data_IF_414164712999
#
_entry.id   IF_414164712999
#
_cell.length_a   1.000
_cell.length_b   1.000
_cell.length_c   1.000
_cell.angle_alpha   90.00
_cell.angle_beta   90.00
_cell.angle_gamma   90.00
#
_symmetry.space_group_name_H-M   'P 1'
#
loop_
_entity.id
_entity.type
_entity.pdbx_description
1 polymer ?
#
# COMPACT_ATOMS: atom_id res chain seq x y z
N UNK A 1 -13.42 -14.28 -10.21
CA UNK A 1 -12.73 -14.30 -8.81
C UNK A 1 -13.67 -14.22 -7.34
N UNK A 2 -13.73 -14.89 -6.89
CA UNK A 2 -14.28 -15.12 -5.44
C UNK A 2 -14.22 -14.16 -4.57
N UNK A 3 -15.23 -14.23 -4.06
CA UNK A 3 -15.38 -12.64 -3.13
C UNK A 3 -14.53 -12.77 -1.89
N UNK A 4 -14.01 -14.33 -1.70
CA UNK A 4 -12.99 -14.33 -0.76
C UNK A 4 -11.70 -14.22 -1.07
N UNK A 5 -11.15 -14.06 -2.40
CA UNK A 5 -9.73 -13.43 -2.83
C UNK A 5 -9.87 -12.13 -2.63
N UNK A 6 -11.19 -11.38 -2.81
CA UNK A 6 -11.27 -10.11 -2.64
C UNK A 6 -10.77 -9.99 -1.66
N UNK A 7 -11.71 -9.97 -0.65
CA UNK A 7 -11.41 -9.76 1.01
C UNK A 7 -9.91 -10.23 1.83
N UNK A 8 -8.95 -11.46 1.22
CA UNK A 8 -7.87 -11.61 1.36
C UNK A 8 -6.97 -10.04 0.94
N UNK A 9 -7.22 -10.05 -0.35
CA UNK A 9 -6.36 -9.25 -1.21
C UNK A 9 -6.37 -7.43 -0.05
N UNK A 10 -7.34 -7.35 0.13
CA UNK A 10 -7.86 -6.22 1.19
C UNK A 10 -7.09 -6.10 2.20
N UNK A 11 -7.17 -6.99 3.41
CA UNK A 11 -6.68 -7.38 4.20
C UNK A 11 -5.06 -7.45 3.88
N UNK A 12 -4.69 -8.17 2.85
CA UNK A 12 -2.94 -8.00 2.86
C UNK A 12 -2.74 -6.48 2.91
N UNK A 13 -3.47 -5.75 1.71
CA UNK A 13 -3.30 -4.54 1.30
C UNK A 13 -3.09 -3.70 2.95
N UNK A 14 -4.27 -3.62 3.28
CA UNK A 14 -4.11 -2.77 4.81
C UNK A 14 -3.26 -2.87 5.53
N UNK A 15 -2.98 -4.15 6.15
CA UNK A 15 -1.51 -4.63 7.06
C UNK A 15 -0.27 -4.23 6.26
N UNK A 16 0.04 -4.40 5.06
CA UNK A 16 1.45 -3.64 4.59
C UNK A 16 1.17 -2.34 4.45
N UNK A 17 0.02 -1.72 4.37
CA UNK A 17 0.12 -0.07 4.27
C UNK A 17 0.17 0.56 5.67
N UNK A 18 -0.48 -0.22 6.52
CA UNK A 18 -0.38 0.05 7.72
C UNK A 18 0.60 0.15 8.64
N UNK A 19 1.70 -1.15 8.21
CA UNK A 19 2.72 -1.30 8.51
C UNK A 19 4.22 -0.46 8.07
N UNK A 20 3.91 0.17 6.25
CA UNK A 20 4.47 0.74 5.88
C UNK A 20 4.44 2.14 6.70
N UNK A 21 3.48 2.78 6.81
CA UNK A 21 3.27 4.41 6.81
C UNK A 21 3.40 4.53 8.47
N UNK A 22 3.71 3.40 9.16
CA UNK A 22 3.07 3.37 10.72
C UNK A 22 4.91 3.40 11.05
N UNK A 23 6.18 2.58 10.33
CA UNK A 23 7.17 2.86 10.54
C UNK A 23 7.80 3.74 9.50
N UNK A 24 7.59 4.73 8.95
CA UNK A 24 7.69 5.80 7.69
C UNK A 24 7.87 7.20 9.04
N UNK A 25 6.12 6.98 9.62
CA UNK A 25 5.86 7.98 10.42
C UNK A 25 6.26 7.87 12.16
N UNK A 26 6.40 6.80 12.70
CA UNK A 26 6.89 6.35 14.05
C UNK A 26 8.75 7.00 14.15
N UNK A 27 8.29 8.00 15.15
CA UNK A 27 9.14 8.85 15.95
C UNK A 27 10.19 8.72 17.07
N UNK A 28 9.25 6.89 17.70
CA UNK A 28 9.84 6.50 18.93
C UNK A 28 8.29 6.18 19.46
N UNK A 29 7.63 4.95 19.97
CA UNK A 29 6.85 4.68 20.24
C UNK A 29 6.96 5.04 21.95
N UNK A 30 6.73 6.28 22.27
CA UNK A 30 6.62 6.72 23.68
C UNK A 30 5.31 6.67 24.55
N UNK A 31 3.81 5.96 23.78
CA UNK A 31 2.65 6.24 24.17
C UNK A 31 1.93 5.68 23.40
N UNK A 32 0.77 4.95 24.04
CA UNK A 32 -0.21 4.55 23.62
C UNK A 32 -0.85 5.55 22.35
N UNK A 33 -1.15 6.43 22.89
CA UNK A 33 -1.69 7.45 21.94
C UNK A 33 -0.29 8.03 20.62
N UNK A 34 -0.94 8.20 19.70
CA UNK A 34 -0.45 8.84 18.65
C UNK A 34 -0.36 10.14 18.95
N UNK A 35 0.26 11.14 19.03
CA UNK A 35 0.77 12.40 18.71
C UNK A 35 0.18 13.08 17.56
N UNK A 36 -0.53 14.28 17.62
CA UNK A 36 -1.00 14.72 16.23
C UNK A 36 -0.13 14.90 14.87
N UNK A 37 0.82 14.96 15.20
CA UNK A 37 2.05 15.43 13.92
C UNK A 37 2.24 13.88 13.55
N UNK A 38 2.05 12.19 13.88
CA UNK A 38 2.03 11.44 13.68
C UNK A 38 1.12 10.80 13.27
N UNK A 39 -0.34 11.48 13.47
CA UNK A 39 -1.64 10.66 12.72
C UNK A 39 -1.86 11.31 11.70
N UNK A 40 -0.95 13.01 11.41
CA UNK A 40 -0.95 13.50 10.03
C UNK A 40 0.01 13.15 8.95
N UNK A 41 1.08 12.60 9.55
CA UNK A 41 1.66 11.80 8.62
C UNK A 41 0.94 10.23 7.85
N UNK A 42 0.78 9.51 9.02
CA UNK A 42 0.16 8.51 8.67
C UNK A 42 -1.08 8.30 7.58
N UNK A 43 -1.82 9.61 7.75
CA UNK A 43 -2.88 10.19 6.69
C UNK A 43 -2.29 10.92 5.42
N UNK A 44 -1.10 11.58 5.95
CA UNK A 44 -0.38 11.56 3.55
C UNK A 44 0.12 10.65 3.30
N UNK A 45 0.78 9.60 4.25
CA UNK A 45 1.34 8.36 3.62
C UNK A 45 0.55 7.77 3.15
N UNK A 46 -1.12 7.21 3.74
CA UNK A 46 -1.68 6.72 3.27
C UNK A 46 -2.10 7.00 1.65
N UNK A 47 -2.74 8.38 1.71
CA UNK A 47 -2.83 9.14 0.70
C UNK A 47 -2.08 9.15 -0.50
N UNK A 48 -0.84 9.28 -0.56
CA UNK A 48 0.73 9.27 -1.27
C UNK A 48 0.97 7.91 -1.57
N UNK A 49 0.34 6.77 -0.95
CA UNK A 49 0.79 5.45 -1.28
C UNK A 49 -0.37 5.06 -2.26
N UNK A 50 -1.57 5.03 -2.20
CA UNK A 50 -2.89 5.24 -2.94
C UNK A 50 -2.28 5.77 -4.14
N UNK A 51 -2.09 7.01 -4.18
CA UNK A 51 -2.09 7.91 -5.36
C UNK A 51 -0.91 6.72 -6.52
N UNK A 52 0.02 6.43 -5.73
CA UNK A 52 1.09 5.80 -6.23
C UNK A 52 0.54 4.67 -6.94
N UNK A 53 0.24 3.80 -6.56
CA UNK A 53 -0.79 3.04 -6.63
C UNK A 53 -1.60 2.76 -7.98
N UNK A 54 -2.54 4.26 -8.17
CA UNK A 54 -3.12 4.28 -9.07
C UNK A 54 -2.59 4.65 -10.79
N UNK A 55 -1.48 5.72 -9.79
CA UNK A 55 -0.31 5.57 -11.21
C UNK A 55 0.27 4.78 -11.81
N UNK A 56 0.89 3.29 -10.62
CA UNK A 56 1.26 2.32 -11.69
C UNK A 56 0.14 1.81 -11.90
N UNK A 57 -0.98 1.61 -12.31
CA UNK A 57 -1.49 0.95 -12.51
C UNK A 57 -2.14 1.04 -13.72
N UNK A 58 -2.53 2.70 -13.70
CA UNK A 58 -2.33 3.15 -15.01
C UNK A 58 -1.51 3.34 -16.19
N UNK A 59 -0.06 3.53 -15.34
CA UNK A 59 0.98 2.71 -16.63
C UNK A 59 1.14 1.81 -16.96
N UNK A 60 1.39 0.50 -15.90
CA UNK A 60 1.18 -1.07 -16.86
C UNK A 60 -0.38 -0.82 -17.62
N UNK A 61 -1.25 -0.51 -17.68
CA UNK A 61 -2.74 -0.63 -18.73
C UNK A 61 -1.96 0.21 -19.84
N UNK A 62 -1.40 1.15 -19.57
CA UNK A 62 -0.58 1.71 -21.02
C UNK A 62 0.29 1.61 -21.06
N UNK A 63 1.06 0.68 -20.68
CA UNK A 63 2.45 0.32 -21.63
C UNK A 63 2.42 -1.06 -22.17
N UNK A 64 1.93 -1.77 -20.84
CA UNK A 64 2.12 -3.43 -21.30
C UNK A 64 0.37 -4.07 -20.84
N UNK A 65 -0.09 -3.46 -22.32
CA UNK A 65 -1.94 -3.88 -22.33
C UNK A 65 -1.36 -5.53 -22.16
N UNK A 66 -0.72 -5.87 -22.79
CA UNK A 66 -0.87 -7.94 -22.43
C UNK A 66 -0.32 -8.09 -20.97
N UNK A 67 -0.41 -7.41 -20.19
CA UNK A 67 0.00 -7.71 -18.76
C UNK A 67 -1.22 -7.73 -18.05
N UNK A 68 -2.46 -7.19 -18.82
CA UNK A 68 -3.59 -7.40 -18.23
C UNK A 68 -4.10 -8.92 -17.71
N UNK A 69 -3.50 -9.89 -18.49
CA UNK A 69 -4.13 -11.26 -18.17
C UNK A 69 -2.95 -11.69 -16.99
N UNK A 70 -1.90 -11.08 -16.51
CA UNK A 70 -1.32 -11.41 -15.67
C UNK A 70 -2.01 -10.94 -14.09
N UNK A 71 -3.00 -10.19 -14.54
CA UNK A 71 -3.45 -8.91 -13.05
C UNK A 71 -3.98 -9.37 -12.04
N UNK A 72 -3.26 -10.63 -11.25
CA UNK A 72 -3.74 -11.71 -10.17
C UNK A 72 -3.12 -11.03 -8.59
N UNK A 73 -2.30 -10.05 -8.91
CA UNK A 73 -1.66 -9.46 -7.69
C UNK A 73 -0.53 -8.28 -8.02
N UNK A 74 -1.03 -7.26 -7.95
CA UNK A 74 -0.16 -6.37 -8.06
C UNK A 74 -0.63 -5.66 -6.34
N UNK A 75 -0.89 -6.69 -5.10
CA UNK A 75 -0.53 -6.59 -4.22
C UNK A 75 1.07 -6.05 -3.91
N UNK A 76 0.85 -5.13 -3.88
CA UNK A 76 2.45 -4.20 -2.94
C UNK A 76 3.27 -5.50 -3.12
N UNK A 77 4.41 -5.68 -3.65
CA UNK A 77 4.98 -7.23 -3.39
C UNK A 77 6.45 -5.94 -2.89
N UNK A 78 7.20 -6.54 -2.21
CA UNK A 78 7.42 -5.73 -1.23
C UNK A 78 8.84 -4.99 -1.88
N UNK A 79 9.21 -3.96 -0.97
CA UNK A 79 10.79 -2.76 -1.72
C UNK A 79 11.71 -4.19 -1.24
N UNK A 80 11.95 -4.92 -0.79
CA UNK A 80 12.56 -5.71 -0.46
C UNK A 80 12.92 -6.97 -1.64
N UNK A 81 12.41 -6.83 -3.13
CA UNK A 81 12.98 -7.74 -3.45
C UNK A 81 13.76 -6.83 -5.28
N UNK A 82 14.04 -5.45 -4.55
CA UNK A 82 14.81 -4.92 -5.21
C UNK A 82 16.13 -4.56 -4.88
N UNK A 83 16.76 -4.82 -3.76
CA UNK A 83 18.05 -4.95 -3.09
C UNK A 83 18.72 -6.05 -3.39
#
# INVERSE_FOLDING_TARGET
>A
MDDIERIFGLYATVSRLSHHCFKLCDSNIISRDLPQNEIQCIQRCVKHTMNARDYVGDRINTEYPEAKHYNKTLEFTSVVDFT
#
